data_IF_148270686272
#
_entry.id   IF_148270686272
#
_cell.length_a   1.000
_cell.length_b   1.000
_cell.length_c   1.000
_cell.angle_alpha   90.00
_cell.angle_beta   90.00
_cell.angle_gamma   90.00
#
_symmetry.space_group_name_H-M   'P 1'
#
loop_
_entity.id
_entity.type
_entity.pdbx_description
1 polymer ?
#
# COMPACT_ATOMS: atom_id res chain seq x y z
N UNK A 1 -2.12 9.11 -13.72
CA UNK A 1 -1.37 9.92 -12.26
C UNK A 1 -1.50 9.56 -11.22
N UNK A 2 -2.71 8.39 -10.47
CA UNK A 2 -2.38 7.78 -9.91
C UNK A 2 -1.23 6.95 -9.79
N UNK A 3 -0.85 5.84 -10.19
CA UNK A 3 -0.09 4.91 -10.22
C UNK A 3 1.26 5.60 -10.40
N UNK A 4 1.61 7.06 -10.96
CA UNK A 4 3.00 7.53 -10.70
C UNK A 4 2.91 7.98 -9.75
N UNK A 5 2.05 8.95 -9.26
CA UNK A 5 2.23 9.10 -7.45
C UNK A 5 2.35 7.91 -6.37
N UNK A 6 1.94 6.92 -7.06
CA UNK A 6 2.53 5.44 -6.26
C UNK A 6 3.49 5.08 -6.26
N UNK A 7 4.02 5.08 -7.31
CA UNK A 7 5.68 4.80 -7.53
C UNK A 7 6.58 6.00 -7.20
N UNK A 8 5.79 7.34 -7.05
CA UNK A 8 6.97 8.31 -6.95
C UNK A 8 7.08 8.07 -5.14
N UNK A 9 6.02 7.70 -4.34
CA UNK A 9 6.16 7.60 -2.65
C UNK A 9 7.22 6.41 -2.62
N UNK A 10 7.08 5.38 -3.64
CA UNK A 10 7.86 3.96 -3.11
C UNK A 10 9.38 4.73 -3.58
N UNK A 11 9.59 5.33 -4.44
CA UNK A 11 10.91 5.94 -4.65
C UNK A 11 11.11 6.85 -3.38
N UNK A 12 10.75 7.24 -3.10
CA UNK A 12 10.65 8.23 -2.12
C UNK A 12 11.13 7.34 -0.69
N UNK A 13 10.26 6.53 -0.30
CA UNK A 13 10.79 5.24 0.36
C UNK A 13 11.76 5.07 0.20
N UNK A 14 12.32 4.16 -1.01
CA UNK A 14 13.52 3.47 -1.13
C UNK A 14 14.44 4.53 -1.02
N UNK A 15 14.56 5.70 -1.49
CA UNK A 15 15.19 6.86 -0.88
C UNK A 15 15.39 7.12 0.13
N UNK A 16 15.10 6.70 1.32
CA UNK A 16 15.09 7.61 2.60
C UNK A 16 14.95 6.39 3.02
N UNK A 17 14.97 5.07 2.86
CA UNK A 17 15.10 3.84 3.45
C UNK A 17 16.28 3.12 2.95
N UNK A 18 17.73 3.32 2.51
CA UNK A 18 18.32 2.54 1.81
C UNK A 18 18.61 1.24 2.16
N UNK A 19 18.11 0.80 3.68
CA UNK A 19 18.68 -0.44 3.75
C UNK A 19 17.09 -1.16 3.90
N UNK A 20 17.33 -2.69 3.16
CA UNK A 20 16.00 -3.66 3.14
C UNK A 20 15.24 -3.53 4.41
N UNK A 21 15.92 -3.73 5.69
CA UNK A 21 14.94 -3.98 7.07
C UNK A 21 14.47 -2.97 7.28
N UNK A 22 14.93 -1.95 6.97
CA UNK A 22 14.63 -0.55 7.39
C UNK A 22 12.99 0.22 6.49
N UNK A 23 13.19 -0.44 5.35
CA UNK A 23 12.05 -0.40 4.75
C UNK A 23 11.11 -1.21 4.85
N UNK A 24 11.22 -2.06 5.63
CA UNK A 24 9.91 -2.98 6.26
C UNK A 24 8.62 -2.28 6.06
N UNK A 25 9.12 -1.87 7.50
CA UNK A 25 7.67 -1.05 8.44
C UNK A 25 7.01 0.10 7.27
N UNK A 26 7.39 0.91 6.62
CA UNK A 26 7.47 2.33 6.03
C UNK A 26 6.44 1.40 4.51
N UNK A 27 6.94 0.08 4.35
CA UNK A 27 6.42 -0.08 3.32
C UNK A 27 4.67 -0.81 3.61
N UNK A 28 4.68 -1.26 4.63
CA UNK A 28 3.50 -1.82 5.04
C UNK A 28 2.18 -0.91 5.67
N UNK A 29 3.06 0.30 6.36
CA UNK A 29 2.36 1.56 6.41
C UNK A 29 1.56 1.88 5.64
N UNK A 30 2.69 2.55 4.13
CA UNK A 30 1.77 3.05 3.05
C UNK A 30 0.56 1.89 2.29
N UNK A 31 0.95 0.41 2.52
CA UNK A 31 0.23 -0.03 1.81
C UNK A 31 -0.69 -0.11 2.74
N UNK A 32 -0.85 -0.17 3.94
CA UNK A 32 -2.18 -0.01 4.73
C UNK A 32 -3.13 1.24 4.87
N UNK A 33 -2.40 2.25 4.89
CA UNK A 33 -2.76 3.43 4.42
C UNK A 33 -3.39 3.70 3.21
N UNK A 34 -2.84 3.43 1.55
CA UNK A 34 -3.55 3.40 0.89
C UNK A 34 -4.67 2.35 0.65
N UNK A 35 -4.57 1.37 1.32
CA UNK A 35 -5.75 0.28 0.97
C UNK A 35 -6.96 0.86 2.17
N UNK A 36 -6.21 1.49 3.40
CA UNK A 36 -7.45 2.11 3.97
C UNK A 36 -8.47 3.02 3.36
N UNK A 37 -7.47 4.22 3.08
CA UNK A 37 -8.50 5.21 1.95
C UNK A 37 -9.12 4.27 0.24
N UNK A 38 -8.48 3.59 -0.09
CA UNK A 38 -9.20 3.12 -1.33
C UNK A 38 -10.74 1.57 -0.49
N UNK A 39 -10.67 1.58 0.39
CA UNK A 39 -11.67 1.11 1.14
C UNK A 39 -12.88 1.84 1.67
N UNK A 40 -12.23 2.67 2.49
CA UNK A 40 -12.89 3.94 2.60
C UNK A 40 -13.69 4.99 1.56
N UNK A 41 -13.10 5.43 0.60
CA UNK A 41 -13.41 6.07 -0.61
C UNK A 41 -14.66 5.00 -1.52
N UNK A 42 -14.37 3.43 -1.54
CA UNK A 42 -15.17 2.41 -2.17
C UNK A 42 -16.26 2.39 -1.42
N UNK A 43 -16.32 2.33 0.05
CA UNK A 43 -17.49 2.51 0.40
C UNK A 43 -18.70 3.61 0.81
N UNK A 44 -18.01 5.01 0.39
CA UNK A 44 -18.70 6.06 0.46
C UNK A 44 -19.36 6.25 -0.70
N UNK A 45 -19.01 5.76 -1.95
CA UNK A 45 -19.92 5.13 -3.13
C UNK A 45 -19.71 6.72 -3.56
N UNK A 46 -18.56 7.69 -3.75
CA UNK A 46 -18.24 8.88 -4.24
C UNK A 46 -17.88 7.99 -5.86
N UNK A 47 -19.05 8.03 -6.93
CA UNK A 47 -18.11 7.52 -8.11
C UNK A 47 -17.63 8.88 -8.49
N UNK A 48 -16.26 9.63 -8.34
CA UNK A 48 -15.93 10.63 -9.34
C UNK A 48 -14.52 10.27 -9.60
N UNK A 49 -13.37 10.87 -10.22
CA UNK A 49 -12.32 10.61 -10.67
C UNK A 49 -11.51 10.07 -9.90
N UNK A 50 -11.65 10.67 -8.54
CA UNK A 50 -11.07 10.18 -7.07
C UNK A 50 -10.60 8.94 -7.06
N UNK A 51 -11.86 8.00 -7.37
CA UNK A 51 -11.65 6.56 -7.40
C UNK A 51 -10.80 6.10 -8.33
N UNK A 52 -10.44 6.21 -9.57
CA UNK A 52 -9.68 5.92 -10.82
C UNK A 52 -7.92 7.03 -10.06
N UNK A 53 -7.88 7.44 -9.21
CA UNK A 53 -6.59 8.06 -8.76
C UNK A 53 -6.18 7.35 -7.87
N UNK A 54 -6.91 6.89 -6.69
CA UNK A 54 -6.67 5.99 -5.37
C UNK A 54 -6.57 4.53 -5.59
N UNK A 55 -7.18 3.90 -6.50
CA UNK A 55 -7.18 2.70 -7.22
C UNK A 55 -5.30 2.60 -7.95
N UNK A 56 -5.18 3.92 -8.99
CA UNK A 56 -3.78 3.70 -9.10
C UNK A 56 -2.84 4.03 -8.12
N UNK A 57 -2.97 5.08 -7.72
CA UNK A 57 -2.06 5.07 -6.32
C UNK A 57 -1.53 3.90 -5.40
N UNK A 58 -3.10 3.17 -5.24
CA UNK A 58 -2.44 1.57 -4.34
C UNK A 58 -2.14 0.65 -5.37
N UNK A 59 -2.14 0.58 -6.27
CA UNK A 59 -1.87 -0.42 -7.65
C UNK A 59 -0.18 0.16 -7.53
N UNK A 60 0.32 1.00 -7.47
CA UNK A 60 1.69 1.79 -7.74
C UNK A 60 2.19 1.29 -6.59
N UNK A 61 1.87 1.87 -5.64
CA UNK A 61 2.42 1.73 -4.12
C UNK A 61 2.37 0.44 -3.41
N UNK A 62 1.76 -0.38 -4.28
CA UNK A 62 1.57 -1.81 -3.69
C UNK A 62 2.49 -2.84 -5.12
N UNK A 63 3.10 -1.96 -5.71
CA UNK A 63 3.73 -2.42 -6.98
C UNK A 63 4.44 -4.02 -6.73
N UNK A 64 4.09 -5.29 -6.98
CA UNK A 64 4.58 -6.58 -6.04
C UNK A 64 5.77 -6.89 -6.75
N UNK A 65 5.64 -6.47 -8.47
CA UNK A 65 7.30 -6.14 -9.43
C UNK A 65 8.08 -5.96 -8.57
N UNK A 66 8.25 -4.84 -8.22
CA UNK A 66 9.51 -4.19 -7.81
C UNK A 66 9.67 -4.31 -6.44
N UNK A 67 9.00 -4.30 -5.33
CA UNK A 67 9.02 -5.63 -4.35
C UNK A 67 9.70 -6.88 -4.41
N UNK A 68 9.09 -7.44 -5.75
CA UNK A 68 9.50 -8.75 -5.97
C UNK A 68 11.60 -8.68 -6.12
N UNK A 69 11.91 -7.81 -6.88
CA UNK A 69 13.06 -7.49 -7.28
C UNK A 69 13.83 -7.51 -6.12
N UNK A 70 13.60 -6.31 -4.97
CA UNK A 70 14.44 -6.02 -4.03
C UNK A 70 13.93 -7.57 -2.62
N UNK A 71 13.02 -8.34 -3.19
CA UNK A 71 13.77 -9.88 -2.36
C UNK A 71 14.50 -11.01 -2.73
N UNK A 72 14.71 -10.70 -4.05
CA UNK A 72 15.40 -11.52 -5.00
C UNK A 72 17.00 -11.31 -4.17
N UNK A 73 17.39 -9.63 -3.94
CA UNK A 73 18.35 -9.42 -3.43
C UNK A 73 18.83 -9.26 -2.06
N UNK A 74 17.88 -10.29 -1.40
CA UNK A 74 17.55 -9.94 0.19
C UNK A 74 17.90 -11.35 0.91
N UNK A 75 18.27 -10.89 1.79
CA UNK A 75 18.69 -12.37 2.51
C UNK A 75 16.74 -12.90 2.63
N UNK A 76 16.58 -14.35 2.81
CA UNK A 76 15.34 -15.10 2.54
C UNK A 76 14.43 -14.74 3.50
N UNK A 77 14.53 -14.64 4.66
CA UNK A 77 13.92 -14.11 6.44
C UNK A 77 13.34 -12.81 5.78
N UNK A 78 13.95 -11.79 5.09
CA UNK A 78 13.03 -10.19 5.00
C UNK A 78 12.38 -10.64 3.44
N UNK A 79 12.55 -11.47 2.87
CA UNK A 79 12.04 -11.82 1.65
C UNK A 79 10.71 -12.59 1.77
N UNK A 80 10.46 -13.01 3.06
CA UNK A 80 9.22 -13.76 3.42
C UNK A 80 8.90 -13.00 4.09
N UNK A 81 9.34 -12.18 5.21
CA UNK A 81 8.35 -10.85 5.49
C UNK A 81 7.41 -10.07 4.95
N UNK A 82 8.35 -9.54 3.41
CA UNK A 82 7.51 -8.72 2.07
C UNK A 82 6.49 -9.44 1.96
N UNK A 83 7.24 -10.74 1.88
CA UNK A 83 5.91 -11.42 0.76
C UNK A 83 4.65 -11.18 1.81
N UNK A 84 4.70 -12.02 3.26
CA UNK A 84 3.58 -12.04 3.97
C UNK A 84 2.94 -11.17 4.49
N UNK A 85 3.55 -10.20 5.15
CA UNK A 85 3.07 -8.82 5.78
C UNK A 85 2.62 -7.91 5.17
N UNK A 86 2.89 -7.85 3.70
CA UNK A 86 2.10 -6.30 2.70
C UNK A 86 1.07 -6.97 2.71
N UNK A 87 0.54 -8.30 2.18
CA UNK A 87 -0.87 -8.73 2.28
C UNK A 87 -1.77 -8.53 2.84
N UNK A 88 -1.26 -8.78 4.20
CA UNK A 88 -1.53 -8.57 5.65
C UNK A 88 -2.15 -7.43 5.86
N UNK A 89 -1.33 -6.53 5.48
CA UNK A 89 -1.41 -4.74 5.65
C UNK A 89 -2.15 -4.74 5.29
N UNK A 90 -2.39 -4.46 3.79
CA UNK A 90 -3.42 -4.46 2.74
C UNK A 90 -4.75 -4.64 3.04
N UNK A 91 -4.76 -6.30 3.89
CA UNK A 91 -6.30 -6.69 3.92
C UNK A 91 -6.35 -5.93 5.07
N UNK A 92 -5.89 -5.80 6.13
CA UNK A 92 -6.09 -4.97 7.54
C UNK A 92 -6.26 -3.60 7.25
N UNK A 93 -5.47 -3.18 6.53
CA UNK A 93 -6.04 -1.82 6.03
C UNK A 93 -7.32 -1.69 5.31
N UNK A 94 -7.97 -2.71 4.63
CA UNK A 94 -9.25 -2.50 3.77
C UNK A 94 -9.99 -2.95 4.65
N UNK A 95 -9.84 -3.62 5.95
CA UNK A 95 -10.67 -3.76 7.14
C UNK A 95 -11.30 -2.90 7.72
N UNK A 96 -10.06 -2.20 8.26
CA UNK A 96 -9.94 -0.65 8.98
C UNK A 96 -10.99 0.16 8.22
N UNK A 97 -10.48 0.75 6.37
CA UNK A 97 -11.47 1.27 5.76
C UNK A 97 -12.60 1.50 5.74
N UNK A 98 -13.18 -0.16 5.53
CA UNK A 98 -14.70 -0.47 5.73
C UNK A 98 -15.82 -0.14 6.81
N UNK A 99 -14.83 -0.36 8.32
CA UNK A 99 -15.29 -0.48 9.30
C UNK A 99 -15.75 1.09 9.93
N UNK A 100 -14.43 2.45 9.31
CA UNK A 100 -14.37 3.51 9.43
C UNK A 100 -15.65 3.93 8.64
N UNK A 101 -15.63 3.99 7.01
CA UNK A 101 -16.98 4.00 6.79
C UNK A 101 -18.13 3.68 6.67
N UNK A 102 -17.96 2.76 7.52
CA UNK A 102 -19.36 1.58 8.04
C UNK A 102 -19.64 3.14 9.68
N UNK A 103 -18.94 3.33 10.29
CA UNK A 103 -18.94 4.00 11.25
C UNK A 103 -19.58 5.22 10.94
N UNK A 104 -19.19 5.83 9.79
CA UNK A 104 -19.24 7.22 9.35
C UNK A 104 -21.16 7.46 9.21
N UNK A 105 -21.20 6.14 8.39
CA UNK A 105 -22.33 6.11 7.63
C UNK A 105 -23.96 5.90 8.88
N UNK A 106 -23.39 5.33 9.39
CA UNK A 106 -24.24 5.39 10.83
C UNK A 106 -24.53 6.46 11.02
#
# INVERSE_FOLDING_TARGET
>A
MGGTAGALVRYAMATTWPKPQDMLIPTLIAVGVAFFFAAYVLATGLRTSLHYLILGLCGGVASLSAWAVLTISTPMRLSLAFLTLTPVAAVTGLLCGLVVARAVAR
#
